data_IF_798562728105
#
_entry.id   IF_798562728105
#
_cell.length_a   1.000
_cell.length_b   1.000
_cell.length_c   1.000
_cell.angle_alpha   90.00
_cell.angle_beta   90.00
_cell.angle_gamma   90.00
#
_symmetry.space_group_name_H-M   'P 1'
#
loop_
_entity.id
_entity.type
_entity.pdbx_description
1 polymer ?
#
# COMPACT_ATOMS: atom_id res chain seq x y z
N UNK A 1 -42.75 40.67 -8.18
CA UNK A 1 -41.80 40.41 -7.30
C UNK A 1 -41.32 38.95 -7.31
N UNK A 2 -40.29 38.28 -8.38
CA UNK A 2 -40.66 37.07 -8.05
C UNK A 2 -39.40 36.80 -9.73
N UNK A 3 -38.57 37.13 -9.24
CA UNK A 3 -37.42 37.08 -10.39
C UNK A 3 -35.56 37.08 -9.74
N UNK A 4 -35.91 37.04 -9.07
CA UNK A 4 -33.64 37.00 -8.45
C UNK A 4 -33.43 35.61 -7.48
N UNK A 5 -34.17 35.11 -7.26
CA UNK A 5 -33.92 33.35 -6.31
C UNK A 5 -32.97 32.57 -7.26
N UNK A 6 -33.02 33.13 -8.73
CA UNK A 6 -32.33 32.24 -9.80
C UNK A 6 -30.70 32.19 -10.05
N UNK A 7 -30.54 33.39 -9.64
CA UNK A 7 -29.15 33.59 -9.93
C UNK A 7 -28.45 33.33 -8.79
N UNK A 8 -28.37 33.14 -7.73
CA UNK A 8 -27.73 32.23 -6.77
C UNK A 8 -27.16 31.16 -6.60
N UNK A 9 -27.75 29.99 -7.91
CA UNK A 9 -27.47 28.80 -8.57
C UNK A 9 -26.30 28.50 -9.57
N UNK A 10 -26.24 29.95 -9.52
CA UNK A 10 -25.01 29.58 -10.90
C UNK A 10 -23.99 30.14 -10.65
N UNK A 11 -22.82 30.82 -9.89
CA UNK A 11 -22.08 31.16 -10.21
C UNK A 11 -21.17 30.23 -8.18
N UNK A 12 -21.07 29.35 -8.36
CA UNK A 12 -20.32 28.59 -7.46
C UNK A 12 -19.72 27.10 -8.17
N UNK A 13 -19.85 27.11 -9.45
CA UNK A 13 -19.21 25.94 -10.67
C UNK A 13 -18.01 26.95 -11.02
N UNK A 14 -17.11 27.19 -9.63
CA UNK A 14 -15.65 28.03 -10.22
C UNK A 14 -14.99 26.27 -10.13
N UNK A 15 -14.93 25.93 -11.43
CA UNK A 15 -14.17 25.24 -12.03
C UNK A 15 -12.79 25.38 -10.88
N UNK A 16 -12.29 23.81 -10.01
CA UNK A 16 -11.46 23.61 -10.09
C UNK A 16 -10.60 22.97 -10.76
N UNK A 17 -10.01 23.83 -11.45
CA UNK A 17 -8.41 22.97 -12.37
C UNK A 17 -8.09 22.37 -11.76
N UNK A 18 -8.33 21.41 -11.50
CA UNK A 18 -7.96 20.16 -10.83
C UNK A 18 -6.79 19.63 -11.63
N UNK A 19 -5.49 20.48 -11.68
CA UNK A 19 -4.09 20.64 -12.13
C UNK A 19 -4.10 19.32 -12.24
N UNK A 20 -4.16 18.29 -13.21
CA UNK A 20 -3.30 16.62 -13.28
C UNK A 20 -2.09 16.89 -13.62
N UNK A 21 -1.59 16.83 -12.19
CA UNK A 21 -0.18 16.55 -12.16
C UNK A 21 -0.26 15.52 -13.00
N UNK A 22 0.55 15.05 -14.13
CA UNK A 22 0.71 14.08 -15.10
C UNK A 22 1.67 13.49 -14.72
N UNK A 23 0.74 12.12 -14.11
CA UNK A 23 1.68 10.57 -14.05
C UNK A 23 1.82 10.06 -14.98
N UNK A 24 2.89 9.79 -14.95
CA UNK A 24 4.33 9.77 -16.22
C UNK A 24 3.44 7.72 -16.68
N UNK A 25 3.65 6.50 -17.39
CA UNK A 25 2.89 5.88 -17.68
C UNK A 25 2.25 4.99 -16.29
N UNK A 26 1.29 5.12 -15.94
CA UNK A 26 0.78 4.53 -14.82
C UNK A 26 1.40 2.70 -15.09
N UNK A 27 2.28 1.99 -14.39
CA UNK A 27 2.71 0.72 -15.13
C UNK A 27 0.92 -0.51 -14.83
N UNK A 28 0.79 -1.19 -15.61
CA UNK A 28 -0.90 -1.16 -15.14
C UNK A 28 -1.21 -2.07 -13.73
N UNK A 29 -2.00 -1.41 -13.65
CA UNK A 29 -2.81 -1.72 -12.16
C UNK A 29 -3.27 -3.00 -12.31
N UNK A 30 -3.43 -3.69 -11.20
CA UNK A 30 -3.89 -5.02 -11.11
C UNK A 30 -5.45 -4.10 -11.35
N UNK A 31 -6.81 -5.07 -12.32
CA UNK A 31 -7.87 -5.09 -12.53
C UNK A 31 -8.54 -4.52 -11.10
N UNK A 32 -9.65 -3.72 -11.34
CA UNK A 32 -10.50 -3.27 -9.82
C UNK A 32 -11.01 -5.34 -9.28
N UNK A 33 -11.58 -5.56 -10.24
CA UNK A 33 -11.79 -7.14 -9.82
C UNK A 33 -10.84 -8.13 -9.36
N UNK A 34 -9.58 -8.00 -9.66
CA UNK A 34 -8.45 -8.72 -8.86
C UNK A 34 -7.76 -8.23 -7.39
N UNK A 35 -8.20 -7.06 -7.49
CA UNK A 35 -7.61 -6.41 -6.25
C UNK A 35 -9.10 -6.69 -5.24
N UNK A 36 -10.48 -6.33 -5.72
CA UNK A 36 -11.73 -6.65 -4.43
C UNK A 36 -11.45 -8.35 -4.32
N UNK A 37 -11.39 -9.25 -5.11
CA UNK A 37 -10.76 -10.52 -4.73
C UNK A 37 -10.00 -10.75 -3.42
N UNK A 38 -9.14 -10.04 -3.78
CA UNK A 38 -7.53 -10.49 -2.94
C UNK A 38 -7.80 -10.08 -1.33
N UNK A 39 -8.64 -8.76 -1.38
CA UNK A 39 -9.23 -7.95 -0.25
C UNK A 39 -10.10 -8.90 0.16
N UNK A 40 -11.07 -9.67 -0.44
CA UNK A 40 -12.39 -10.40 0.37
C UNK A 40 -11.52 -11.81 0.72
N UNK A 41 -10.73 -11.99 0.19
CA UNK A 41 -10.02 -13.58 0.57
C UNK A 41 -9.24 -13.28 1.54
N UNK A 42 -8.55 -12.09 1.40
CA UNK A 42 -7.74 -11.60 2.95
C UNK A 42 -8.42 -11.35 3.86
N UNK A 43 -9.52 -10.55 4.20
CA UNK A 43 -10.58 -10.39 5.14
C UNK A 43 -11.27 -11.47 5.47
N UNK A 44 -11.79 -12.91 4.70
CA UNK A 44 -12.23 -13.61 5.18
C UNK A 44 -11.22 -14.44 6.18
N UNK A 45 -9.84 -14.88 5.72
CA UNK A 45 -9.11 -15.45 6.53
C UNK A 45 -8.53 -14.69 7.87
N UNK A 46 -8.55 -13.31 7.61
CA UNK A 46 -8.32 -12.29 8.82
C UNK A 46 -9.40 -12.59 9.88
N UNK A 47 -10.61 -12.25 9.59
CA UNK A 47 -11.75 -12.27 10.55
C UNK A 47 -11.51 -13.66 10.89
N UNK A 48 -11.91 -15.09 10.36
CA UNK A 48 -11.79 -16.38 10.70
C UNK A 48 -10.03 -16.38 11.64
N UNK A 49 -9.04 -15.99 11.62
CA UNK A 49 -7.97 -16.02 12.53
C UNK A 49 -8.13 -15.17 13.95
N UNK A 50 -8.88 -14.23 13.64
CA UNK A 50 -9.64 -12.57 14.57
C UNK A 50 -9.78 -13.78 15.47
N UNK A 51 -11.19 -14.68 15.16
CA UNK A 51 -12.54 -15.16 16.04
C UNK A 51 -11.70 -16.40 16.39
N UNK A 52 -11.03 -17.00 15.89
CA UNK A 52 -10.33 -18.35 16.65
C UNK A 52 -9.86 -18.40 17.83
N UNK A 53 -8.55 -16.96 17.61
CA UNK A 53 -7.89 -16.47 19.02
C UNK A 53 -8.98 -15.98 19.90
N UNK A 54 -9.79 -14.91 19.50
CA UNK A 54 -11.10 -14.60 20.40
C UNK A 54 -11.33 -15.40 21.68
N UNK A 55 -12.01 -16.90 20.57
CA UNK A 55 -12.63 -18.20 21.16
C UNK A 55 -11.39 -18.85 22.04
N UNK A 56 -10.28 -18.76 21.62
CA UNK A 56 -9.26 -19.56 22.26
C UNK A 56 -8.64 -18.92 23.78
N UNK A 57 -9.22 -17.26 23.96
CA UNK A 57 -8.42 -16.42 25.06
C UNK A 57 -9.91 -15.71 25.37
N UNK A 58 -11.07 -16.69 26.09
CA UNK A 58 -11.96 -15.96 26.53
C UNK A 58 -12.05 -15.35 27.93
N UNK A 59 -12.80 -14.13 27.55
CA UNK A 59 -13.00 -13.15 28.93
C UNK A 59 -13.57 -13.72 29.97
N UNK A 60 -13.57 -14.00 30.92
CA UNK A 60 -14.04 -14.15 32.05
C UNK A 60 -14.32 -13.10 33.06
N UNK A 61 -15.54 -12.44 32.82
CA UNK A 61 -15.91 -11.69 34.25
C UNK A 61 -16.79 -12.43 35.33
N UNK A 62 -15.91 -11.89 36.49
CA UNK A 62 -16.91 -12.45 37.94
C UNK A 62 -17.29 -11.05 38.24
N UNK A 63 -18.46 -11.31 39.31
CA UNK A 63 -19.18 -9.95 39.51
C UNK A 63 -17.55 -9.06 40.54
N UNK A 64 -17.14 -9.84 40.94
CA UNK A 64 -15.39 -9.05 42.08
C UNK A 64 -14.46 -8.83 40.79
N UNK A 65 -14.20 -9.33 39.77
CA UNK A 65 -13.19 -8.75 38.82
C UNK A 65 -13.48 -9.16 37.44
N UNK A 66 -13.27 -7.58 37.10
CA UNK A 66 -13.23 -7.89 35.01
C UNK A 66 -11.69 -8.01 34.52
N UNK A 67 -11.99 -9.12 33.91
CA UNK A 67 -10.47 -9.15 33.08
C UNK A 67 -9.98 -8.69 31.85
N UNK A 68 -9.54 -8.11 31.24
CA UNK A 68 -9.19 -7.03 30.10
C UNK A 68 -9.94 -8.03 29.12
N UNK A 69 -9.55 -8.05 27.88
CA UNK A 69 -10.35 -8.80 26.77
C UNK A 69 -8.95 -9.47 26.00
N UNK A 70 -8.04 -10.20 26.59
CA UNK A 70 -6.76 -10.52 26.09
C UNK A 70 -6.32 -10.87 24.69
N UNK A 71 -7.77 -11.80 23.92
CA UNK A 71 -7.75 -11.61 22.83
C UNK A 71 -7.67 -10.65 21.86
N UNK A 72 -8.93 -9.09 21.92
CA UNK A 72 -9.11 -7.97 21.28
C UNK A 72 -7.68 -7.63 20.98
N UNK A 73 -6.99 -7.54 22.72
CA UNK A 73 -5.59 -6.84 22.41
C UNK A 73 -4.37 -7.70 21.62
N UNK A 74 -4.14 -8.76 21.69
CA UNK A 74 -3.63 -9.67 20.87
C UNK A 74 -3.60 -9.80 19.36
N UNK A 75 -4.89 -9.30 18.98
CA UNK A 75 -4.81 -9.43 17.47
C UNK A 75 -5.02 -8.05 16.79
N UNK A 76 -5.01 -6.75 17.88
CA UNK A 76 -4.84 -5.48 17.07
C UNK A 76 -3.52 -5.79 17.13
N UNK A 77 -2.64 -5.94 18.54
CA UNK A 77 -1.38 -5.62 18.20
C UNK A 77 -0.64 -6.32 17.55
N UNK A 78 -0.81 -7.79 17.45
CA UNK A 78 -0.03 -8.35 16.23
C UNK A 78 -0.39 -7.83 14.47
N UNK A 79 -1.79 -7.43 14.26
CA UNK A 79 -2.10 -7.21 13.24
C UNK A 79 -0.99 -5.85 13.02
N UNK A 80 -1.26 -4.82 14.21
CA UNK A 80 -0.15 -3.73 13.59
C UNK A 80 1.55 -3.97 13.45
N UNK A 81 1.99 -5.15 14.43
CA UNK A 81 3.45 -5.74 13.78
C UNK A 81 2.99 -6.44 12.83
N UNK A 82 2.27 -6.98 12.11
CA UNK A 82 2.35 -7.30 10.48
C UNK A 82 2.15 -6.37 9.64
N UNK A 83 1.33 -5.62 10.24
CA UNK A 83 0.96 -4.06 9.16
C UNK A 83 2.60 -3.14 8.71
N UNK A 84 3.73 -2.89 9.87
CA UNK A 84 4.69 -2.42 10.27
C UNK A 84 5.40 -3.03 9.22
N UNK A 85 5.80 -4.78 9.20
CA UNK A 85 6.22 -5.48 8.69
C UNK A 85 6.23 -5.10 7.13
N UNK A 86 4.77 -5.49 7.09
CA UNK A 86 4.02 -5.36 5.33
C UNK A 86 5.15 -4.32 5.11
N UNK A 87 4.57 -2.96 5.61
CA UNK A 87 4.80 -1.56 4.59
C UNK A 87 6.22 -1.45 4.65
N UNK A 88 7.11 -1.69 5.87
CA UNK A 88 8.71 -1.56 6.13
C UNK A 88 9.17 -2.27 4.59
N UNK A 89 8.33 -3.99 4.14
CA UNK A 89 8.99 -4.17 3.18
C UNK A 89 8.69 -4.26 1.64
N UNK A 90 7.50 -3.40 1.30
CA UNK A 90 7.13 -3.14 0.34
C UNK A 90 8.17 -1.42 0.09
N UNK A 91 8.09 -0.92 1.37
CA UNK A 91 9.37 0.47 1.17
C UNK A 91 10.52 -0.11 0.19
N UNK A 92 10.79 -1.07 1.28
CA UNK A 92 12.25 -1.36 1.11
C UNK A 92 12.64 -1.87 -0.42
N UNK A 93 11.25 -3.22 -0.73
CA UNK A 93 11.74 -3.51 -2.27
C UNK A 93 10.32 -3.42 -3.21
N UNK A 94 10.82 -2.77 -3.95
CA UNK A 94 9.77 -2.52 -4.79
C UNK A 94 9.41 -3.56 -6.06
N UNK A 95 10.15 -4.28 -5.60
CA UNK A 95 10.01 -5.84 -7.38
C UNK A 95 9.19 -6.75 -6.58
N UNK A 96 8.52 -6.31 -5.04
CA UNK A 96 7.64 -7.35 -4.66
C UNK A 96 6.28 -6.81 -5.53
N UNK A 97 5.88 -8.66 -5.43
CA UNK A 97 4.83 -8.19 -6.27
C UNK A 97 3.29 -7.15 -5.47
N UNK A 98 2.80 -6.95 -6.18
CA UNK A 98 1.62 -5.47 -6.18
C UNK A 98 0.61 -6.02 -5.35
N UNK A 99 -0.11 -7.37 -5.75
CA UNK A 99 -1.36 -8.25 -4.99
C UNK A 99 -1.00 -8.48 -3.51
N UNK A 100 0.43 -8.25 -3.09
CA UNK A 100 0.61 -8.54 -1.61
C UNK A 100 -0.14 -6.80 -0.63
N UNK A 101 -0.17 -5.94 -1.48
CA UNK A 101 -0.45 -4.62 -0.96
C UNK A 101 -1.61 -5.27 -0.14
N UNK A 102 -3.21 -5.41 -1.21
CA UNK A 102 -4.38 -5.75 -1.28
C UNK A 102 -5.06 -6.62 -0.72
N UNK A 103 -4.00 -8.09 -0.83
CA UNK A 103 -4.01 -9.21 0.18
C UNK A 103 -3.79 -9.20 1.47
N UNK A 104 -2.79 -8.99 1.63
CA UNK A 104 -2.25 -8.95 3.07
C UNK A 104 -2.49 -7.55 3.90
N UNK A 105 -2.60 -6.88 3.30
CA UNK A 105 -2.85 -4.90 4.17
C UNK A 105 -4.07 -5.18 3.93
N UNK A 106 -4.19 -4.56 3.16
CA UNK A 106 -6.13 -4.15 3.26
C UNK A 106 -7.05 -5.13 3.39
N UNK A 107 -6.81 -6.59 2.80
CA UNK A 107 -7.68 -7.52 3.20
C UNK A 107 -7.75 -8.67 4.55
N UNK A 108 -6.37 -8.96 4.77
CA UNK A 108 -5.77 -10.02 5.78
C UNK A 108 -5.42 -9.50 7.39
N UNK A 109 -4.91 -8.23 7.63
CA UNK A 109 -4.04 -7.30 8.72
C UNK A 109 -5.62 -6.39 8.94
N UNK A 110 -6.64 -5.70 8.24
CA UNK A 110 -7.60 -5.57 8.66
C UNK A 110 -8.18 -6.25 9.37
N UNK A 111 -8.67 -7.19 8.40
CA UNK A 111 -10.07 -8.28 8.90
C UNK A 111 -9.53 -9.08 10.19
N UNK A 112 -8.35 -8.89 10.07
CA UNK A 112 -7.28 -9.66 11.67
C UNK A 112 -7.50 -8.73 13.00
N UNK A 113 -7.27 -7.33 12.34
CA UNK A 113 -7.93 -6.17 13.57
C UNK A 113 -8.86 -6.29 14.19
N UNK A 114 -9.90 -5.29 14.86
CA UNK A 114 -11.07 -4.90 15.15
C UNK A 114 -11.01 -3.85 16.09
N UNK A 115 -11.70 -2.48 16.24
CA UNK A 115 -11.41 -1.24 16.78
C UNK A 115 -12.47 -1.12 17.30
N UNK A 116 -13.89 -2.02 16.56
CA UNK A 116 -15.32 -2.00 17.10
C UNK A 116 -15.47 -2.66 18.40
N UNK A 117 -14.54 -3.88 18.32
CA UNK A 117 -14.50 -4.55 19.57
C UNK A 117 -14.13 -4.17 20.75
N UNK A 118 -12.61 -3.65 20.47
CA UNK A 118 -12.21 -2.66 21.59
C UNK A 118 -12.91 -1.51 22.10
N UNK A 119 -13.92 -0.84 21.39
CA UNK A 119 -14.96 -0.02 21.70
C UNK A 119 -15.94 -0.62 22.71
N UNK A 120 -16.35 -1.82 21.74
CA UNK A 120 -17.35 -2.22 22.61
C UNK A 120 -17.56 -2.84 24.05
N UNK A 121 -15.98 -3.01 24.49
CA UNK A 121 -15.48 -3.68 25.29
C UNK A 121 -15.22 -2.99 26.09
N UNK A 122 -14.44 -1.91 26.31
CA UNK A 122 -14.25 -0.29 27.06
C UNK A 122 -15.51 0.21 27.47
N UNK A 123 -16.75 0.38 26.50
CA UNK A 123 -17.79 0.88 27.22
C UNK A 123 -18.74 0.02 27.89
N UNK A 124 -18.68 -1.34 28.00
CA UNK A 124 -19.08 -2.18 28.56
C UNK A 124 -18.49 -2.08 29.87
N UNK A 125 -16.99 -2.18 30.52
CA UNK A 125 -16.28 -1.74 31.32
C UNK A 125 -16.94 -0.39 32.09
N UNK A 126 -16.86 0.41 31.21
CA UNK A 126 -17.61 1.83 31.77
C UNK A 126 -18.88 1.47 32.30
N UNK A 127 -19.88 1.06 31.42
CA UNK A 127 -20.93 0.73 32.29
C UNK A 127 -21.18 -0.42 33.67
N UNK A 128 -20.13 -1.13 33.52
CA UNK A 128 -20.37 -1.92 34.86
C UNK A 128 -19.74 -1.02 36.02
N UNK A 129 -19.07 -0.21 36.04
CA UNK A 129 -18.30 0.85 36.97
C UNK A 129 -17.08 1.17 37.02
N UNK A 130 -16.03 0.27 35.90
CA UNK A 130 -15.05 0.21 35.87
C UNK A 130 -14.04 1.21 34.70
N UNK A 131 -14.50 2.56 34.75
CA UNK A 131 -14.11 3.34 33.74
C UNK A 131 -12.23 3.38 33.66
N UNK A 132 -11.67 3.66 34.92
CA UNK A 132 -10.66 3.84 35.01
C UNK A 132 -9.54 2.41 33.79
N UNK A 133 -10.16 1.06 34.33
CA UNK A 133 -9.59 -0.14 33.18
C UNK A 133 -9.94 -0.12 32.18
N UNK A 134 -11.32 0.57 31.60
CA UNK A 134 -11.21 1.10 30.24
C UNK A 134 -10.57 1.69 29.67
N UNK A 135 -10.37 2.98 30.53
CA UNK A 135 -9.25 3.95 29.89
C UNK A 135 -7.67 3.27 29.64
N UNK A 136 -7.52 2.09 30.62
CA UNK A 136 -6.27 1.91 30.86
C UNK A 136 -6.10 0.62 29.71
N UNK A 137 -7.07 -0.03 29.14
CA UNK A 137 -6.93 -0.75 27.87
C UNK A 137 -7.15 -0.14 26.50
N UNK A 138 -7.82 1.02 26.80
CA UNK A 138 -7.43 1.53 25.23
C UNK A 138 -6.10 2.10 25.42
N UNK A 139 -5.58 2.60 26.24
CA UNK A 139 -4.11 3.08 26.17
C UNK A 139 -3.03 2.16 26.17
N UNK A 140 -3.12 1.05 26.61
CA UNK A 140 -2.17 -0.25 26.49
C UNK A 140 -2.63 -0.99 24.80
N UNK A 141 -3.82 -0.64 24.27
CA UNK A 141 -4.09 -1.25 23.25
C UNK A 141 -2.80 -0.38 22.57
N UNK A 142 -3.62 1.00 22.23
CA UNK A 142 -2.86 2.20 21.59
C UNK A 142 -1.62 2.19 21.58
N UNK A 143 -0.82 2.05 22.73
CA UNK A 143 0.70 2.49 22.61
C UNK A 143 1.06 0.60 22.10
N UNK A 144 0.96 -0.18 22.07
CA UNK A 144 0.80 -1.53 22.02
C UNK A 144 0.75 -1.82 20.50
N UNK A 145 -0.22 -1.14 19.91
CA UNK A 145 -0.21 -0.75 18.23
C UNK A 145 0.79 -0.13 17.62
N UNK A 146 1.05 0.96 18.36
CA UNK A 146 2.17 1.84 17.86
C UNK A 146 3.67 1.10 17.67
N UNK A 147 4.18 0.77 18.62
CA UNK A 147 5.09 0.07 19.23
C UNK A 147 5.14 -0.74 18.49
N UNK A 148 3.89 -1.94 18.34
CA UNK A 148 4.11 -3.22 17.47
C UNK A 148 4.28 -2.94 15.81
N UNK A 149 3.83 -1.62 15.65
CA UNK A 149 4.34 -0.83 13.97
C UNK A 149 5.78 -0.95 13.60
N UNK A 150 6.16 0.01 15.04
CA UNK A 150 8.02 0.60 15.17
C UNK A 150 8.44 -1.13 15.05
N UNK A 151 8.11 -2.08 15.34
CA UNK A 151 8.56 -3.44 15.65
C UNK A 151 8.95 -3.85 14.87
N UNK A 152 7.59 -3.78 13.98
CA UNK A 152 7.72 -4.41 12.29
C UNK A 152 8.22 -4.13 11.27
N UNK A 153 8.38 -2.18 11.27
CA UNK A 153 9.29 -1.89 10.39
C UNK A 153 10.19 -1.99 10.65
N UNK A 154 11.07 -2.20 11.95
CA UNK A 154 12.35 -2.89 12.24
C UNK A 154 13.02 -4.08 11.89
N UNK A 155 12.21 -4.98 11.61
CA UNK A 155 11.95 -6.45 11.54
C UNK A 155 12.51 -6.23 10.16
N UNK A 156 11.15 -5.55 8.97
CA UNK A 156 11.62 -5.08 7.71
C UNK A 156 12.83 -4.83 7.03
N UNK A 157 13.29 -3.90 7.94
CA UNK A 157 15.07 -3.24 7.73
C UNK A 157 15.91 -4.36 7.96
N UNK A 158 15.69 -5.37 9.23
CA UNK A 158 16.80 -6.33 9.44
C UNK A 158 17.09 -7.35 8.41
N UNK A 159 15.43 -7.95 7.39
CA UNK A 159 15.06 -8.91 6.81
C UNK A 159 16.01 -8.08 5.44
N UNK A 160 15.55 -6.63 4.94
CA UNK A 160 16.38 -6.33 3.84
C UNK A 160 17.90 -6.49 3.93
N UNK A 161 18.94 -6.05 4.91
CA UNK A 161 20.03 -6.47 5.28
C UNK A 161 20.53 -7.37 5.18
N UNK A 162 19.65 -8.25 5.44
CA UNK A 162 20.55 -9.73 5.77
C UNK A 162 20.52 -10.25 4.12
N UNK A 163 19.35 -9.80 3.01
CA UNK A 163 19.46 -9.87 1.96
C UNK A 163 20.32 -9.37 1.36
N UNK A 164 20.06 -8.50 1.06
CA UNK A 164 21.36 -7.33 0.28
C UNK A 164 22.86 -8.10 0.62
N UNK A 165 23.38 -8.38 1.92
CA UNK A 165 24.23 -8.82 2.47
C UNK A 165 25.47 -9.84 1.79
N UNK A 166 23.91 -10.93 1.22
CA UNK A 166 24.43 -11.77 0.88
C UNK A 166 24.82 -12.17 -0.86
N UNK A 167 24.46 -11.14 -1.72
CA UNK A 167 25.34 -11.37 -2.59
C UNK A 167 26.99 -11.22 -3.20
N UNK A 168 27.35 -12.47 -3.07
CA UNK A 168 28.74 -12.55 -3.37
C UNK A 168 29.38 -11.39 -4.48
N UNK A 169 30.47 -10.64 -4.43
CA UNK A 169 30.97 -10.00 -5.45
C UNK A 169 31.59 -11.04 -5.98
N UNK A 170 30.99 -11.25 -7.37
CA UNK A 170 31.42 -12.03 -8.61
C UNK A 170 32.82 -11.31 -8.93
N UNK A 171 33.76 -11.62 -8.66
CA UNK A 171 35.07 -11.46 -8.81
C UNK A 171 35.45 -11.32 -10.30
N UNK A 172 35.39 -10.26 -10.98
CA UNK A 172 36.00 -10.36 -12.57
C UNK A 172 36.54 -10.28 -12.32
N UNK A 173 37.54 -11.30 -12.12
CA UNK A 173 39.13 -11.93 -12.90
C UNK A 173 39.03 -11.80 -14.17
N UNK A 174 39.26 -10.19 -14.84
CA UNK A 174 39.77 -9.65 -15.85
C UNK A 174 40.95 -10.45 -15.92
N UNK A 175 40.97 -11.61 -16.64
CA UNK A 175 42.37 -12.26 -16.55
C UNK A 175 43.09 -11.49 -18.08
N UNK A 176 44.22 -10.32 -17.59
CA UNK A 176 44.77 -10.02 -19.16
C UNK A 176 45.59 -10.93 -19.43
N UNK A 177 45.29 -11.46 -21.20
CA UNK A 177 45.54 -11.49 -22.31
C UNK A 177 45.58 -10.66 -23.33
N UNK A 178 45.60 -10.14 -24.55
CA UNK A 178 47.51 -9.68 -24.76
C UNK A 178 47.54 -9.27 -26.04
N UNK A 179 48.31 -8.06 -26.32
CA UNK A 179 47.76 -7.09 -27.14
C UNK A 179 48.60 -8.06 -28.45
N UNK A 180 47.41 -7.07 -29.76
CA UNK A 180 48.20 -7.14 -31.09
C UNK A 180 48.15 -5.48 -31.22
N UNK A 181 48.99 -4.74 -31.67
CA UNK A 181 49.28 -3.49 -32.57
C UNK A 181 48.71 -3.93 -34.03
N UNK A 182 47.67 -3.77 -34.46
CA UNK A 182 47.68 -3.26 -36.02
C UNK A 182 47.93 -1.69 -36.08
N UNK A 183 48.33 -0.85 -37.23
CA UNK A 183 48.54 0.41 -37.02
C UNK A 183 47.51 0.29 -38.79
N UNK A 184 47.14 1.80 -39.12
CA UNK A 184 46.51 2.26 -40.51
C UNK A 184 45.57 2.21 -40.24
N UNK A 185 45.06 3.27 -41.15
CA UNK A 185 45.69 4.67 -42.04
C UNK A 185 44.49 5.72 -42.16
N UNK A 186 44.38 6.39 -41.88
CA UNK A 186 43.70 7.68 -42.85
C UNK A 186 42.46 8.15 -42.68
N UNK A 187 41.74 9.50 -42.88
CA UNK A 187 40.89 10.20 -42.54
C UNK A 187 40.16 10.46 -44.20
N UNK A 188 38.78 11.61 -44.13
CA UNK A 188 37.37 10.98 -44.18
C UNK A 188 37.26 11.58 -45.38
N UNK A 189 36.10 10.94 -46.07
CA UNK A 189 35.49 11.93 -47.05
C UNK A 189 33.77 11.29 -46.99
N UNK A 190 32.71 11.71 -47.67
CA UNK A 190 31.98 13.29 -48.18
C UNK A 190 31.19 12.50 -48.77
N UNK A 191 29.61 13.44 -48.37
CA UNK A 191 28.63 13.86 -48.98
C UNK A 191 28.10 12.32 -49.81
N UNK A 192 26.65 12.51 -50.10
CA UNK A 192 25.59 13.54 -50.53
C UNK A 192 24.00 12.81 -49.90
N UNK A 193 23.00 13.86 -50.00
CA UNK A 193 21.66 13.63 -50.07
C UNK A 193 21.37 13.46 -51.21
N UNK A 194 20.36 12.82 -51.30
CA UNK A 194 19.22 12.63 -52.24
C UNK A 194 18.13 12.82 -52.06
N UNK A 195 17.38 14.36 -53.21
CA UNK A 195 16.60 15.01 -52.69
C UNK A 195 15.33 13.74 -54.02
N UNK A 196 13.95 14.26 -53.09
CA UNK A 196 12.97 14.82 -54.35
C UNK A 196 11.70 15.20 -53.72
N UNK A 197 11.03 16.11 -54.08
CA UNK A 197 10.02 17.47 -53.73
C UNK A 197 8.73 16.37 -54.12
N UNK A 198 7.34 17.11 -53.57
CA UNK A 198 6.08 16.65 -53.99
C UNK A 198 5.47 17.19 -53.04
N UNK A 199 4.78 18.58 -52.58
CA UNK A 199 3.83 19.37 -53.00
C UNK A 199 2.62 19.13 -52.13
N UNK A 200 1.67 19.60 -51.41
CA UNK A 200 0.62 20.22 -51.46
C UNK A 200 -0.49 19.83 -51.19
N UNK A 201 -1.02 19.84 -49.98
CA UNK A 201 -2.77 20.65 -49.90
C UNK A 201 -4.06 19.69 -49.79
N UNK A 202 -4.88 20.05 -48.84
CA UNK A 202 -5.59 18.60 -48.27
C UNK A 202 -7.06 18.98 -49.10
N UNK A 203 -7.88 17.99 -48.69
CA UNK A 203 -9.09 17.47 -48.81
C UNK A 203 -9.90 17.59 -47.99
N UNK A 204 -11.11 18.12 -47.55
CA UNK A 204 -12.52 17.86 -46.05
C UNK A 204 -13.24 16.95 -46.92
N UNK A 205 -13.76 15.90 -45.80
CA UNK A 205 -15.32 15.95 -45.63
C UNK A 205 -15.66 15.13 -44.58
N UNK A 206 -16.75 15.28 -44.23
CA UNK A 206 -17.10 14.35 -43.24
C UNK A 206 -18.72 13.50 -43.77
N UNK A 207 -18.91 11.94 -43.25
CA UNK A 207 -20.31 11.64 -43.54
C UNK A 207 -20.29 10.26 -42.73
N UNK A 208 -21.07 9.49 -41.95
CA UNK A 208 -22.74 9.65 -42.03
C UNK A 208 -23.00 8.33 -41.11
N UNK A 209 -23.61 8.62 -40.14
CA UNK A 209 -24.42 7.51 -39.72
C UNK A 209 -24.51 5.74 -39.83
N UNK A 210 -23.83 4.94 -38.57
CA UNK A 210 -25.33 3.94 -38.55
C UNK A 210 -25.25 3.10 -36.97
#
# INVERSE_FOLDING_TARGET
MRTVEMEALSLSAEEEDTETLSSGPALPALSWQRTALLIAAGGAVGGVLRELITLAMPTISTPTLIELPRGTLLVNVLGCVGLGLLTGLLEKRPDLPRWMRPLLGIGLLEGFTIYSGLVLEGSAMIGAGFPALAFMYGAITAFGAVFGVVLGIGLASLIHRRTVRRRPRRTGSVAATGGVSVMGADTPAEVEPHRTLSSSTPSETPEEER
#
